data_IF_925466112250
#
_entry.id   IF_925466112250
#
_cell.length_a   1.000
_cell.length_b   1.000
_cell.length_c   1.000
_cell.angle_alpha   90.00
_cell.angle_beta   90.00
_cell.angle_gamma   90.00
#
_symmetry.space_group_name_H-M   'P 1'
#
loop_
_entity.id
_entity.type
_entity.pdbx_description
1 polymer ?
#
# COMPACT_ATOMS: atom_id res chain seq x y z
N UNK A 1 -14.37 -10.79 -14.18
CA UNK A 1 -14.19 -9.37 -14.79
C UNK A 1 -15.06 -9.06 -15.38
N UNK A 2 -15.03 -7.72 -15.29
CA UNK A 2 -16.20 -6.55 -15.44
C UNK A 2 -16.23 -6.97 -17.69
N UNK A 3 -17.39 -7.25 -18.02
CA UNK A 3 -17.62 -7.60 -19.10
C UNK A 3 -17.03 -6.52 -20.21
N UNK A 4 -17.07 -4.84 -19.89
CA UNK A 4 -16.67 -3.76 -20.57
C UNK A 4 -15.20 -4.09 -20.90
N UNK A 5 -14.34 -4.33 -19.56
CA UNK A 5 -12.82 -4.28 -19.48
C UNK A 5 -12.40 -5.41 -20.69
N UNK A 6 -13.63 -6.62 -20.68
CA UNK A 6 -12.74 -7.96 -21.35
C UNK A 6 -13.09 -7.25 -22.93
N UNK A 7 -14.46 -7.17 -22.94
CA UNK A 7 -14.58 -6.62 -24.97
C UNK A 7 -13.39 -5.68 -25.51
N UNK A 8 -12.96 -4.75 -24.14
CA UNK A 8 -12.06 -4.09 -25.13
C UNK A 8 -10.35 -4.95 -24.79
N UNK A 9 -10.40 -5.60 -24.32
CA UNK A 9 -9.11 -6.15 -24.08
C UNK A 9 -8.94 -7.44 -25.49
N UNK A 10 -10.51 -7.91 -25.74
CA UNK A 10 -10.65 -8.82 -27.21
C UNK A 10 -10.33 -7.61 -28.40
N UNK A 11 -10.70 -6.52 -28.41
CA UNK A 11 -10.83 -5.29 -29.56
C UNK A 11 -8.90 -5.03 -29.29
N UNK A 12 -8.24 -5.38 -28.57
CA UNK A 12 -6.71 -5.47 -28.49
C UNK A 12 -5.78 -6.79 -28.74
N UNK A 13 -5.66 -7.39 -29.46
CA UNK A 13 -5.46 -9.04 -30.00
C UNK A 13 -3.86 -8.97 -29.48
N UNK A 14 -3.42 -7.73 -30.31
CA UNK A 14 -1.65 -7.28 -30.62
C UNK A 14 -0.98 -7.11 -28.90
N UNK A 15 -1.74 -7.24 -28.01
CA UNK A 15 -1.67 -7.40 -26.55
C UNK A 15 -1.63 -8.93 -26.09
N UNK A 16 -0.35 -9.61 -25.42
CA UNK A 16 -0.25 -10.33 -24.79
C UNK A 16 -0.71 -10.40 -23.28
N UNK A 17 -2.63 -10.26 -23.14
CA UNK A 17 -3.23 -9.84 -21.91
C UNK A 17 -2.37 -10.72 -21.08
N UNK A 18 -2.28 -12.60 -20.84
CA UNK A 18 -2.19 -13.36 -20.20
C UNK A 18 -0.58 -13.18 -19.30
N UNK A 19 0.29 -12.26 -20.45
CA UNK A 19 1.29 -11.79 -19.31
C UNK A 19 1.02 -10.76 -19.11
N UNK A 20 0.48 -9.59 -19.27
CA UNK A 20 0.24 -8.67 -18.13
C UNK A 20 -0.24 -8.37 -17.54
N UNK A 21 -1.21 -9.85 -17.03
CA UNK A 21 -1.88 -9.91 -15.66
C UNK A 21 -1.11 -10.50 -14.87
N UNK A 22 -0.32 -11.72 -16.06
CA UNK A 22 0.71 -12.30 -15.05
C UNK A 22 1.88 -11.16 -13.77
N UNK A 23 2.47 -10.21 -14.83
CA UNK A 23 3.60 -9.75 -14.24
C UNK A 23 2.57 -8.42 -12.75
N UNK A 24 1.50 -8.02 -13.72
CA UNK A 24 0.48 -7.17 -12.38
C UNK A 24 0.36 -8.39 -11.43
N UNK A 25 -0.01 -9.34 -11.07
CA UNK A 25 0.08 -10.27 -10.32
C UNK A 25 1.36 -10.51 -9.50
N UNK A 26 2.78 -10.80 -10.44
CA UNK A 26 3.47 -10.73 -9.73
C UNK A 26 4.18 -10.01 -8.69
N UNK A 27 3.99 -8.35 -9.54
CA UNK A 27 4.27 -7.06 -8.57
C UNK A 27 3.20 -7.17 -7.06
N UNK A 28 2.04 -7.47 -7.38
CA UNK A 28 1.19 -7.55 -6.26
C UNK A 28 1.61 -8.62 -5.07
N UNK A 29 2.25 -10.00 -5.05
CA UNK A 29 2.38 -10.58 -4.28
C UNK A 29 4.09 -9.85 -3.89
N UNK A 30 4.82 -9.80 -4.95
CA UNK A 30 5.88 -9.31 -3.87
C UNK A 30 5.97 -8.12 -3.37
N UNK A 31 4.99 -7.37 -3.60
CA UNK A 31 4.75 -6.04 -2.26
C UNK A 31 4.26 -7.04 -1.43
N UNK A 32 3.48 -8.06 -1.22
CA UNK A 32 2.69 -8.55 -0.05
C UNK A 32 3.77 -8.97 1.19
N UNK A 33 4.55 -9.70 0.17
CA UNK A 33 5.79 -10.69 0.81
C UNK A 33 6.77 -9.58 1.17
N UNK A 34 7.06 -8.40 0.84
CA UNK A 34 7.61 -7.46 1.89
C UNK A 34 7.16 -6.64 3.00
N UNK A 35 5.50 -6.31 2.66
CA UNK A 35 5.35 -5.62 3.86
C UNK A 35 5.24 -6.87 5.00
N UNK A 36 5.00 -8.18 4.64
CA UNK A 36 4.79 -9.20 5.55
C UNK A 36 6.24 -9.45 6.18
N UNK A 37 6.97 -9.44 5.33
CA UNK A 37 8.41 -9.49 6.25
C UNK A 37 8.62 -8.02 6.96
N UNK A 38 8.67 -7.00 6.40
CA UNK A 38 8.46 -6.29 7.36
C UNK A 38 7.74 -5.57 8.56
N UNK A 39 6.52 -6.46 8.80
CA UNK A 39 6.05 -6.59 9.70
C UNK A 39 5.96 -7.98 10.56
N UNK A 40 6.95 -9.09 10.43
CA UNK A 40 6.47 -10.22 10.88
C UNK A 40 7.23 -10.30 12.11
N UNK A 41 7.90 -9.37 12.49
CA UNK A 41 8.41 -8.92 14.03
C UNK A 41 7.80 -8.02 14.78
N UNK A 42 6.92 -7.55 13.93
CA UNK A 42 6.01 -6.56 15.00
C UNK A 42 4.44 -6.80 15.11
N UNK A 43 4.55 -7.25 16.48
CA UNK A 43 3.07 -7.86 16.77
C UNK A 43 1.68 -6.54 17.04
N UNK A 44 2.51 -5.13 16.70
CA UNK A 44 1.56 -3.88 16.93
C UNK A 44 0.62 -3.85 17.81
N UNK A 45 1.39 -4.21 19.21
CA UNK A 45 0.30 -4.12 20.51
C UNK A 45 -0.42 -2.56 20.72
N UNK A 46 -1.15 -2.65 21.81
CA UNK A 46 -1.88 -1.43 22.23
C UNK A 46 -1.03 -0.65 22.68
N UNK A 47 0.40 -0.75 23.40
CA UNK A 47 1.04 0.28 23.66
C UNK A 47 1.88 0.84 23.17
N UNK A 48 2.18 0.09 21.66
CA UNK A 48 2.84 1.03 20.25
C UNK A 48 1.86 1.84 19.71
N UNK A 49 1.03 1.19 19.95
CA UNK A 49 -0.42 2.22 19.29
C UNK A 49 -0.11 3.53 20.14
N UNK A 50 -0.41 3.76 21.42
CA UNK A 50 -0.52 4.79 22.10
C UNK A 50 0.87 5.70 22.29
N UNK A 51 2.04 5.29 21.94
CA UNK A 51 3.66 5.65 21.35
C UNK A 51 3.43 6.73 20.09
N UNK A 52 2.97 5.55 19.76
CA UNK A 52 2.66 6.30 18.07
C UNK A 52 1.67 7.82 18.07
N UNK A 53 0.55 7.44 19.04
CA UNK A 53 -0.27 8.60 18.86
C UNK A 53 0.19 9.96 19.92
N UNK A 54 1.24 9.39 20.71
CA UNK A 54 2.04 10.93 21.43
C UNK A 54 2.93 11.29 20.58
N UNK A 55 3.85 10.53 19.94
CA UNK A 55 4.66 11.09 19.14
C UNK A 55 3.97 11.63 17.85
N UNK A 56 2.99 11.44 16.94
CA UNK A 56 1.87 12.23 16.12
C UNK A 56 1.16 13.78 17.16
N UNK A 57 1.32 13.36 18.08
CA UNK A 57 0.67 14.62 18.80
C UNK A 57 1.61 15.65 19.29
N UNK A 58 2.75 15.40 20.00
CA UNK A 58 3.81 16.22 19.92
C UNK A 58 4.53 16.83 18.69
N UNK A 59 4.72 16.38 17.32
CA UNK A 59 5.18 16.26 16.17
C UNK A 59 4.65 17.70 15.85
N UNK A 60 3.20 17.21 15.66
CA UNK A 60 1.46 18.08 15.44
C UNK A 60 1.40 19.11 15.72
N UNK A 61 2.05 19.62 17.44
CA UNK A 61 1.93 20.24 18.37
C UNK A 61 3.37 21.26 17.98
N UNK A 62 4.78 20.76 17.79
CA UNK A 62 5.96 21.62 17.56
C UNK A 62 5.05 22.00 16.09
N UNK A 63 5.10 21.35 15.18
CA UNK A 63 4.89 22.35 13.95
C UNK A 63 3.81 23.52 13.99
N UNK A 64 2.52 23.32 14.59
CA UNK A 64 1.64 24.79 15.16
C UNK A 64 2.62 25.65 15.91
N UNK A 65 2.96 25.19 16.70
CA UNK A 65 4.11 26.23 17.43
C UNK A 65 5.40 26.65 17.06
N UNK A 66 5.73 26.18 15.86
CA UNK A 66 6.90 27.03 15.57
C UNK A 66 6.11 27.68 14.22
N UNK A 67 5.02 27.55 13.65
CA UNK A 67 4.36 28.67 12.97
C UNK A 67 3.74 29.57 13.22
N UNK A 68 3.51 29.82 14.85
CA UNK A 68 3.15 30.57 15.67
C UNK A 68 4.06 31.52 16.37
N UNK A 69 5.00 31.84 15.82
CA UNK A 69 6.62 32.34 16.49
C UNK A 69 6.72 33.20 15.34
#
# INVERSE_FOLDING_TARGET
MDDDLKERMENHPEINWSEVTRQAIQEKVETLEVMNELTSESELTESDVQDIVTKINESGRKRVDEKSA
#
